data_IF_614561924861
#
_entry.id   IF_614561924861
#
_cell.length_a   1.000
_cell.length_b   1.000
_cell.length_c   1.000
_cell.angle_alpha   90.00
_cell.angle_beta   90.00
_cell.angle_gamma   90.00
#
_symmetry.space_group_name_H-M   'P 1'
#
loop_
_entity.id
_entity.type
_entity.pdbx_description
1 polymer ?
#
# COMPACT_ATOMS: atom_id res chain seq x y z
N UNK A 1 -21.93 -1.71 -6.94
CA UNK A 1 -22.23 -0.92 -6.60
C UNK A 1 -21.06 -0.49 -5.26
N UNK A 2 -19.89 -0.40 -5.20
CA UNK A 2 -19.03 -0.69 -5.61
C UNK A 2 -17.89 -1.47 -4.22
N UNK A 3 -17.34 -2.43 -4.14
CA UNK A 3 -16.11 -2.68 -2.79
C UNK A 3 -15.22 -1.64 -2.62
N UNK A 4 -14.87 -1.01 -4.14
CA UNK A 4 -13.46 0.57 -4.32
C UNK A 4 -14.48 1.41 -3.26
N UNK A 5 -15.92 1.69 -3.65
CA UNK A 5 -16.06 3.27 -3.10
C UNK A 5 -16.35 2.94 -1.13
N UNK A 6 -16.50 1.76 -0.86
CA UNK A 6 -16.34 1.24 0.59
C UNK A 6 -14.71 1.66 0.85
N UNK A 7 -14.01 0.97 0.04
CA UNK A 7 -12.83 0.98 0.55
C UNK A 7 -11.91 2.76 0.91
N UNK A 8 -12.25 3.27 -0.39
CA UNK A 8 -12.28 4.69 -0.73
C UNK A 8 -12.54 5.53 0.55
N UNK A 9 -13.71 5.52 1.30
CA UNK A 9 -14.60 5.52 2.40
C UNK A 9 -14.01 4.97 3.86
N UNK A 10 -13.57 4.42 4.22
CA UNK A 10 -12.72 3.30 4.92
C UNK A 10 -10.87 4.38 4.90
N UNK A 11 -10.58 4.26 3.84
CA UNK A 11 -9.46 4.97 3.41
C UNK A 11 -9.72 6.60 4.00
N UNK A 12 -10.14 7.18 3.35
CA UNK A 12 -10.52 8.54 3.73
C UNK A 12 -11.07 9.24 5.46
N UNK A 13 -11.23 8.12 6.21
CA UNK A 13 -11.57 7.90 7.98
C UNK A 13 -10.26 7.43 8.34
N UNK A 14 -9.48 6.62 7.68
CA UNK A 14 -7.91 6.29 8.68
C UNK A 14 -7.16 7.80 7.87
N UNK A 15 -7.14 8.74 6.94
CA UNK A 15 -5.82 9.69 6.59
C UNK A 15 -6.03 10.78 7.61
N UNK A 16 -6.85 10.65 8.30
CA UNK A 16 -6.46 12.08 9.45
C UNK A 16 -5.09 12.10 9.94
N UNK A 17 -4.64 13.31 9.51
CA UNK A 17 -3.18 14.06 10.20
C UNK A 17 -1.90 13.28 9.54
N UNK A 18 -2.21 12.52 8.66
CA UNK A 18 -0.92 12.26 7.56
C UNK A 18 -1.33 12.68 5.92
N UNK A 19 -0.40 12.93 5.13
CA UNK A 19 -0.57 13.45 3.48
C UNK A 19 -1.01 12.20 2.89
N UNK A 20 -1.60 11.48 2.88
CA UNK A 20 -1.65 10.60 1.78
C UNK A 20 -2.27 10.65 0.54
N UNK A 21 -1.62 9.86 -0.80
CA UNK A 21 -1.96 10.80 -1.79
C UNK A 21 -2.14 9.04 -2.64
N UNK A 22 -3.24 8.81 -3.54
CA UNK A 22 -3.41 7.68 -4.57
C UNK A 22 -2.56 7.73 -5.53
N UNK A 23 -1.01 6.72 -6.26
CA UNK A 23 -0.63 7.09 -7.03
C UNK A 23 -1.07 6.39 -8.01
N UNK A 24 -1.50 4.93 -7.94
CA UNK A 24 -2.35 3.90 -9.06
C UNK A 24 -3.24 3.15 -8.82
N UNK A 25 -3.72 2.33 -9.96
CA UNK A 25 -4.17 1.08 -9.44
C UNK A 25 -3.56 0.09 -9.94
N UNK A 26 -2.84 -0.97 -9.87
CA UNK A 26 -2.53 -1.53 -10.72
C UNK A 26 -2.18 -3.22 -10.64
N UNK A 27 -1.97 -3.75 -11.31
CA UNK A 27 -2.48 -5.28 -11.45
C UNK A 27 -0.92 -5.70 -10.62
N UNK A 28 -1.24 -6.75 -9.31
CA UNK A 28 -0.42 -7.43 -8.45
C UNK A 28 -0.35 -8.70 -8.49
N UNK A 29 0.90 -9.59 -7.70
CA UNK A 29 0.69 -11.04 -7.97
C UNK A 29 1.50 -11.29 -6.58
N UNK A 30 0.81 -11.95 -5.74
CA UNK A 30 1.09 -12.53 -4.42
C UNK A 30 2.39 -13.54 -4.69
N UNK A 31 3.19 -13.47 -3.98
CA UNK A 31 4.56 -14.49 -4.26
C UNK A 31 4.80 -14.42 -2.55
N UNK A 32 5.73 -15.87 -2.46
CA UNK A 32 6.07 -16.15 -1.18
C UNK A 32 7.71 -15.93 -1.79
N UNK A 33 8.41 -15.45 -1.05
CA UNK A 33 9.90 -15.65 -0.81
C UNK A 33 10.75 -15.88 0.69
N UNK A 34 11.47 -16.96 0.82
CA UNK A 34 11.95 -17.16 2.12
C UNK A 34 11.28 -17.62 3.22
N UNK A 35 9.64 -17.55 2.97
CA UNK A 35 8.68 -17.64 4.20
C UNK A 35 8.33 -16.81 4.16
N UNK A 36 8.46 -15.38 3.48
CA UNK A 36 7.91 -13.97 3.74
C UNK A 36 6.99 -14.02 2.31
N UNK A 37 5.77 -13.21 2.80
CA UNK A 37 5.00 -13.05 1.10
C UNK A 37 5.12 -11.39 1.02
N UNK A 38 4.99 -11.27 -0.36
CA UNK A 38 5.06 -9.83 -0.62
C UNK A 38 4.07 -9.65 -1.64
N UNK A 39 3.36 -9.06 -2.09
CA UNK A 39 3.44 -8.35 -3.42
C UNK A 39 3.94 -7.75 -4.34
N UNK A 40 3.98 -8.23 -5.72
CA UNK A 40 4.96 -8.20 -6.70
C UNK A 40 3.92 -7.48 -7.81
N UNK A 41 4.38 -5.86 -7.94
CA UNK A 41 4.14 -4.99 -8.92
C UNK A 41 4.22 -5.66 -10.54
N UNK A 42 3.71 -4.84 -11.38
CA UNK A 42 4.07 -4.98 -12.27
C UNK A 42 5.53 -4.91 -12.73
N UNK A 43 6.14 -3.71 -11.94
CA UNK A 43 7.63 -2.96 -12.33
C UNK A 43 8.29 -4.19 -11.84
N UNK A 44 8.24 -5.06 -11.36
CA UNK A 44 8.94 -5.75 -10.37
C UNK A 44 9.06 -5.77 -9.01
N UNK A 45 8.63 -4.42 -8.83
CA UNK A 45 8.89 -4.03 -7.33
C UNK A 45 7.93 -4.59 -6.24
N UNK A 46 8.22 -5.08 -5.25
CA UNK A 46 7.99 -6.47 -4.26
C UNK A 46 8.27 -5.42 -2.90
N UNK A 47 6.68 -5.49 -2.22
CA UNK A 47 6.44 -4.97 -0.87
C UNK A 47 5.98 -5.95 -0.10
N UNK A 48 6.31 -5.74 1.53
CA UNK A 48 6.61 -7.47 2.32
C UNK A 48 4.61 -6.88 2.71
N UNK A 49 3.77 -8.11 3.23
CA UNK A 49 2.96 -8.20 3.92
C UNK A 49 3.07 -7.77 5.13
N UNK A 50 2.52 -6.83 5.39
CA UNK A 50 2.43 -6.93 7.68
C UNK A 50 0.39 -6.17 7.62
N UNK A 51 0.38 -7.13 7.97
CA UNK A 51 -1.35 -7.65 8.70
C UNK A 51 -1.92 -8.12 7.29
N UNK A 52 -2.88 -6.70 7.06
CA UNK A 52 -4.30 -6.74 6.01
C UNK A 52 -3.67 -5.86 4.72
N UNK A 53 -1.79 -5.41 4.70
CA UNK A 53 -1.74 -4.57 3.51
C UNK A 53 -0.14 -4.67 3.50
N UNK A 54 0.74 -4.52 2.14
CA UNK A 54 1.36 -4.50 2.03
C UNK A 54 2.20 -3.31 1.82
N UNK A 55 3.50 -3.22 2.62
CA UNK A 55 3.96 -1.58 2.87
C UNK A 55 5.92 -1.50 2.57
N UNK A 56 5.44 -0.86 1.95
CA UNK A 56 7.61 -0.42 2.23
C UNK A 56 7.29 0.84 3.07
N UNK A 57 8.21 1.31 3.87
CA UNK A 57 8.27 2.48 4.92
C UNK A 57 10.06 2.80 4.80
N UNK A 58 9.69 4.14 4.76
CA UNK A 58 11.55 5.25 4.46
C UNK A 58 11.42 6.07 6.04
N UNK A 59 12.02 5.73 6.48
CA UNK A 59 12.48 6.76 8.04
C UNK A 59 13.68 7.78 6.94
N UNK A 60 12.96 9.34 7.13
CA UNK A 60 13.74 10.44 6.88
C UNK A 60 14.99 10.34 7.76
N UNK A 61 15.72 11.44 7.42
CA UNK A 61 17.42 11.29 7.96
C UNK A 61 17.17 12.20 9.38
N UNK A 62 15.87 12.68 9.95
CA UNK A 62 16.00 13.24 11.06
C UNK A 62 15.18 12.37 12.21
N UNK A 63 14.72 11.18 11.84
CA UNK A 63 14.21 10.49 12.74
C UNK A 63 12.66 10.98 12.77
N UNK A 64 12.16 12.07 12.65
CA UNK A 64 10.88 12.44 12.84
C UNK A 64 10.35 12.77 11.49
N UNK A 65 10.63 12.30 10.83
CA UNK A 65 10.28 12.74 8.92
C UNK A 65 9.64 10.94 8.38
N UNK A 66 8.29 10.36 8.40
CA UNK A 66 8.75 9.40 7.52
C UNK A 66 7.61 9.21 6.11
N UNK A 67 7.94 8.57 4.94
CA UNK A 67 7.57 8.25 4.15
C UNK A 67 7.79 6.47 3.75
N UNK A 68 6.23 6.77 2.90
CA UNK A 68 6.11 4.60 2.17
C UNK A 68 4.79 4.90 1.14
N UNK A 69 4.58 3.55 0.78
CA UNK A 69 4.03 3.29 0.02
C UNK A 69 3.49 2.30 0.38
N UNK A 70 1.93 2.25 0.67
CA UNK A 70 1.16 1.06 1.20
C UNK A 70 0.39 0.34 0.05
N UNK A 71 0.55 -0.75 -0.96
CA UNK A 71 -0.36 -1.99 -1.48
C UNK A 71 -1.69 -2.40 -1.03
N UNK A 72 -2.74 -2.07 -1.21
CA UNK A 72 -3.86 -2.53 -1.01
C UNK A 72 -4.45 -3.06 -1.81
N UNK A 73 -4.82 -4.93 -1.68
CA UNK A 73 -5.57 -5.52 -2.69
C UNK A 73 -6.98 -4.93 -2.69
N UNK A 74 -7.24 -4.78 -3.75
CA UNK A 74 -8.97 -4.69 -4.11
C UNK A 74 -9.28 -5.61 -4.50
N UNK A 75 -8.95 -6.70 -5.79
CA UNK A 75 -9.48 -7.71 -5.65
C UNK A 75 -7.75 -8.60 -5.46
N UNK A 76 -8.42 -10.13 -6.70
CA UNK A 76 -7.51 -11.12 -6.33
C UNK A 76 -6.03 -10.59 -6.72
N UNK A 77 -6.40 -9.40 -8.16
CA UNK A 77 -5.18 -9.21 -9.14
C UNK A 77 -4.89 -8.10 -9.34
N UNK A 78 -5.96 -6.84 -8.76
CA UNK A 78 -5.42 -5.12 -8.53
C UNK A 78 -5.53 -5.26 -7.18
N UNK A 79 -4.16 -4.05 -7.28
CA UNK A 79 -3.93 -2.91 -6.19
C UNK A 79 -4.36 -2.02 -6.22
N UNK A 80 -4.45 -1.24 -4.97
CA UNK A 80 -4.51 0.14 -4.59
C UNK A 80 -3.14 0.80 -4.52
N UNK A 81 -2.26 1.88 -4.79
CA UNK A 81 -0.89 2.37 -4.74
C UNK A 81 -0.96 3.30 -3.86
N UNK A 82 -0.90 3.21 -3.11
CA UNK A 82 -0.71 4.53 -1.90
C UNK A 82 0.52 5.33 -1.83
N UNK A 83 1.32 6.39 -1.79
CA UNK A 83 1.96 7.07 -0.93
C UNK A 83 1.53 7.52 0.16
N UNK A 84 2.25 7.86 1.27
CA UNK A 84 2.42 8.76 2.47
C UNK A 84 3.64 9.86 3.04
N UNK A 85 3.29 10.63 3.36
CA UNK A 85 4.57 11.19 3.94
C UNK A 85 3.88 11.90 5.71
N UNK A 86 4.68 11.66 6.54
CA UNK A 86 4.25 12.48 7.87
C UNK A 86 5.47 13.41 8.14
#
# INVERSE_FOLDING_TARGET
>A
MSVVVEFMNELFEDMDGTNWHITAMEEFKKVTQDGVVYAKLADGSMYEKQDNIYIYQTTGYLGDDYSGTIIKPITDTIALVMGYTC
#
